data_IF_702837468907
#
_entry.id   IF_702837468907
#
_cell.length_a   1.000
_cell.length_b   1.000
_cell.length_c   1.000
_cell.angle_alpha   90.00
_cell.angle_beta   90.00
_cell.angle_gamma   90.00
#
_symmetry.space_group_name_H-M   'P 1'
#
loop_
_entity.id
_entity.type
_entity.pdbx_description
1 polymer ?
#
# COMPACT_ATOMS: atom_id res chain seq x y z
N UNK A 1 10.37 41.33 72.01
CA UNK A 1 10.30 40.03 70.83
C UNK A 1 11.53 39.21 71.48
N UNK A 2 11.01 38.14 72.25
CA UNK A 2 12.35 37.78 72.74
C UNK A 2 12.90 36.37 71.36
N UNK A 3 14.07 36.64 70.78
CA UNK A 3 14.68 36.21 69.35
C UNK A 3 14.73 34.49 69.63
N UNK A 4 14.83 34.27 71.04
CA UNK A 4 14.37 32.36 71.17
C UNK A 4 12.80 31.93 70.45
N UNK A 5 11.87 33.00 70.61
CA UNK A 5 10.40 32.31 70.45
C UNK A 5 10.21 32.83 69.08
N UNK A 6 10.89 33.73 68.31
CA UNK A 6 10.49 34.17 67.04
C UNK A 6 11.25 32.87 66.22
N UNK A 7 12.82 32.32 66.23
CA UNK A 7 13.19 31.36 65.74
C UNK A 7 12.49 30.31 65.74
N UNK A 8 12.09 29.41 66.74
CA UNK A 8 11.01 28.76 66.96
C UNK A 8 9.69 28.57 66.02
N UNK A 9 8.77 29.70 66.31
CA UNK A 9 8.06 29.92 64.90
C UNK A 9 7.69 30.09 63.99
N UNK A 10 9.05 30.55 63.35
CA UNK A 10 9.36 30.42 61.74
C UNK A 10 10.32 29.34 61.61
N UNK A 11 10.74 27.93 62.63
CA UNK A 11 10.92 27.00 62.15
C UNK A 11 9.90 25.96 62.00
N UNK A 12 8.80 25.67 62.88
CA UNK A 12 7.25 25.02 63.05
C UNK A 12 7.10 26.00 61.89
N UNK A 13 7.03 26.88 61.59
CA UNK A 13 6.18 27.41 60.18
C UNK A 13 6.54 26.25 58.39
N UNK A 14 7.65 26.54 58.70
CA UNK A 14 8.86 25.80 57.37
C UNK A 14 8.57 24.67 57.61
N UNK A 15 8.57 23.90 58.88
CA UNK A 15 8.60 22.25 58.81
C UNK A 15 6.41 22.24 58.38
N UNK A 16 5.68 22.83 58.64
CA UNK A 16 4.53 22.45 58.11
C UNK A 16 4.13 23.42 56.57
N UNK A 17 4.78 23.63 55.97
CA UNK A 17 4.60 24.42 54.78
C UNK A 17 5.52 23.30 54.24
N UNK A 18 6.50 23.08 54.39
CA UNK A 18 7.32 21.84 53.53
C UNK A 18 6.81 20.59 53.63
N UNK A 19 5.98 19.90 55.02
CA UNK A 19 4.96 18.88 55.04
C UNK A 19 3.98 18.76 54.29
N UNK A 20 3.08 20.18 54.00
CA UNK A 20 1.89 20.45 53.29
C UNK A 20 2.41 20.34 51.39
N UNK A 21 3.64 20.66 51.45
CA UNK A 21 4.04 20.61 49.84
C UNK A 21 4.70 19.27 49.74
N UNK A 22 4.81 18.19 50.33
CA UNK A 22 5.65 16.99 50.66
C UNK A 22 4.50 16.15 50.26
N UNK A 23 3.35 16.59 50.98
CA UNK A 23 1.94 15.77 50.71
C UNK A 23 1.02 16.07 49.18
N UNK A 24 1.38 17.19 48.58
CA UNK A 24 1.00 17.70 47.47
C UNK A 24 2.08 16.87 46.71
N UNK A 25 3.17 16.88 46.70
CA UNK A 25 4.31 16.11 45.49
C UNK A 25 3.67 14.23 45.53
N UNK A 26 3.54 13.91 46.25
CA UNK A 26 3.22 12.33 46.48
C UNK A 26 2.00 12.01 46.54
N UNK A 27 1.07 13.31 46.34
CA UNK A 27 -0.50 12.98 45.42
C UNK A 27 -0.28 13.25 43.93
N UNK A 28 0.54 14.15 43.88
CA UNK A 28 0.58 14.15 41.99
C UNK A 28 1.48 13.11 42.31
N UNK A 29 2.53 12.60 42.34
CA UNK A 29 3.50 11.78 42.10
C UNK A 29 2.47 10.12 41.66
N UNK A 30 1.75 9.49 42.65
CA UNK A 30 1.07 8.77 42.48
C UNK A 30 -0.31 8.74 41.16
N UNK A 31 -0.91 10.39 40.71
CA UNK A 31 -1.70 10.52 40.28
C UNK A 31 -0.88 10.41 39.08
N UNK A 32 0.37 11.21 38.49
CA UNK A 32 0.99 10.94 37.48
C UNK A 32 1.19 9.44 36.79
N UNK A 33 1.99 8.71 38.00
CA UNK A 33 1.91 6.92 37.80
C UNK A 33 0.97 6.48 37.38
N UNK A 34 -0.68 6.79 38.09
CA UNK A 34 -1.94 5.93 37.63
C UNK A 34 -2.29 6.48 35.71
N UNK A 35 -1.67 7.64 35.67
CA UNK A 35 -2.29 8.26 34.41
C UNK A 35 -1.38 7.69 33.64
N UNK A 36 0.18 7.50 33.58
CA UNK A 36 1.23 6.94 32.58
C UNK A 36 1.05 4.93 32.73
N UNK A 37 0.50 4.76 33.83
CA UNK A 37 -0.17 2.92 33.63
C UNK A 37 -0.92 2.93 33.12
N UNK A 38 -2.42 3.85 33.00
CA UNK A 38 -3.21 3.81 31.86
C UNK A 38 -3.02 4.16 30.79
N UNK A 39 -2.16 5.21 30.04
CA UNK A 39 -1.54 5.92 29.07
C UNK A 39 -1.08 4.14 28.11
N UNK A 40 -0.20 3.65 29.14
CA UNK A 40 0.56 2.31 28.60
C UNK A 40 -0.66 0.75 28.40
N UNK A 41 -1.84 0.78 29.41
CA UNK A 41 -2.21 -0.21 29.13
C UNK A 41 -3.39 0.04 27.94
N UNK A 42 -3.76 1.57 27.43
CA UNK A 42 -4.41 2.23 26.68
C UNK A 42 -3.37 1.67 25.08
N UNK A 43 -2.11 2.13 25.07
CA UNK A 43 -1.38 2.00 24.01
C UNK A 43 -1.32 0.12 23.63
N UNK A 44 -1.40 -0.65 24.87
CA UNK A 44 -1.23 -1.90 24.42
C UNK A 44 -2.66 -2.70 23.77
N UNK A 45 -3.55 -1.93 24.43
CA UNK A 45 -4.80 -2.13 24.00
C UNK A 45 -5.08 -1.33 22.66
N UNK A 46 -4.63 -0.71 22.06
CA UNK A 46 -4.21 -0.33 20.31
C UNK A 46 -3.73 -1.46 20.09
N UNK A 47 -2.20 -1.21 20.04
CA UNK A 47 -1.74 -2.56 19.20
C UNK A 47 -2.27 -3.82 19.43
N UNK A 48 -3.35 -4.13 20.24
CA UNK A 48 -3.71 -5.64 20.20
C UNK A 48 -4.97 -5.32 19.14
N UNK A 49 -5.87 -4.24 19.20
CA UNK A 49 -6.65 -4.01 17.79
C UNK A 49 -5.71 -3.96 16.97
N UNK A 50 -4.83 -3.18 16.78
CA UNK A 50 -4.25 -4.09 15.43
C UNK A 50 -3.36 -4.70 14.58
N UNK A 51 -2.97 -4.98 15.79
CA UNK A 51 -2.89 -6.81 15.46
C UNK A 51 -4.35 -7.77 15.20
N UNK A 52 -5.37 -7.37 15.76
CA UNK A 52 -6.64 -7.77 15.35
C UNK A 52 -6.52 -7.77 13.66
N UNK A 53 -6.60 -6.60 13.40
CA UNK A 53 -6.92 -5.91 12.16
C UNK A 53 -5.80 -6.69 10.89
N UNK A 54 -4.66 -6.86 11.29
CA UNK A 54 -3.77 -7.59 10.55
C UNK A 54 -3.76 -8.94 10.20
N UNK A 55 -4.38 -9.21 11.37
CA UNK A 55 -4.60 -11.48 11.59
C UNK A 55 -6.15 -11.26 10.89
N UNK A 56 -7.09 -10.61 10.69
CA UNK A 56 -8.28 -10.36 10.02
C UNK A 56 -7.82 -10.28 8.39
N UNK A 57 -7.45 -9.46 8.26
CA UNK A 57 -6.45 -9.30 7.06
C UNK A 57 -5.92 -10.48 6.33
N UNK A 58 -4.90 -11.54 6.50
CA UNK A 58 -4.47 -12.47 6.77
C UNK A 58 -5.38 -13.83 6.36
N UNK A 59 -6.73 -13.84 7.46
CA UNK A 59 -7.63 -14.49 7.50
C UNK A 59 -8.57 -14.48 5.95
N UNK A 60 -8.94 -12.90 5.73
CA UNK A 60 -9.50 -13.00 4.61
C UNK A 60 -9.13 -13.11 3.31
N UNK A 61 -7.63 -12.62 3.28
CA UNK A 61 -6.89 -13.37 1.87
C UNK A 61 -7.29 -14.80 1.98
N UNK A 62 -6.81 -15.77 2.79
CA UNK A 62 -7.18 -17.61 3.00
C UNK A 62 -8.93 -17.55 2.43
N UNK A 63 -9.66 -17.28 3.15
CA UNK A 63 -11.21 -17.12 3.09
C UNK A 63 -11.67 -15.69 3.37
N UNK A 64 -12.00 -15.34 2.29
CA UNK A 64 -12.86 -13.79 2.34
C UNK A 64 -14.11 -13.78 2.61
N UNK A 65 -15.26 -14.92 2.66
CA UNK A 65 -16.16 -15.43 2.99
C UNK A 65 -16.19 -15.10 4.51
N UNK A 66 -15.15 -15.71 5.48
CA UNK A 66 -15.37 -15.93 6.98
C UNK A 66 -16.06 -14.08 7.78
N UNK A 67 -17.42 -14.85 8.32
CA UNK A 67 -17.97 -13.56 8.72
C UNK A 67 -18.83 -13.72 10.67
N UNK A 68 -18.58 -12.82 10.85
CA UNK A 68 -19.84 -12.87 12.42
C UNK A 68 -18.77 -12.19 13.34
N UNK A 69 -19.05 -13.04 14.36
CA UNK A 69 -18.32 -12.32 15.53
C UNK A 69 -17.52 -13.16 16.27
N UNK A 70 -16.35 -12.69 17.26
CA UNK A 70 -14.70 -13.18 17.12
C UNK A 70 -14.41 -14.21 16.09
N UNK A 71 -14.51 -13.89 15.34
CA UNK A 71 -13.79 -14.61 14.40
C UNK A 71 -12.55 -14.83 14.16
N UNK A 72 -11.53 -13.84 14.83
CA UNK A 72 -10.62 -13.93 15.03
C UNK A 72 -10.33 -13.14 16.26
N UNK A 73 -9.57 -14.04 17.12
CA UNK A 73 -9.54 -14.15 18.72
C UNK A 73 -7.59 -14.25 18.54
N UNK A 74 -7.26 -14.10 19.79
CA UNK A 74 -5.45 -13.55 20.17
C UNK A 74 -5.23 -13.29 21.18
N UNK A 75 -3.84 -13.53 21.77
CA UNK A 75 -3.09 -12.86 22.85
C UNK A 75 -1.93 -12.17 22.15
N UNK A 76 -1.26 -11.09 22.49
CA UNK A 76 0.02 -10.70 22.50
C UNK A 76 0.96 -11.29 23.78
N UNK A 77 2.00 -11.75 23.57
CA UNK A 77 2.69 -12.87 24.20
C UNK A 77 3.66 -11.85 25.24
N UNK A 78 4.14 -10.90 24.61
CA UNK A 78 5.02 -9.83 24.92
C UNK A 78 4.26 -8.63 25.73
N UNK A 79 3.18 -8.29 25.61
CA UNK A 79 2.23 -7.25 26.37
C UNK A 79 1.44 -7.95 27.01
N UNK A 80 0.33 -8.24 28.34
CA UNK A 80 -0.75 -8.54 28.64
C UNK A 80 -1.74 -7.88 28.00
N UNK A 81 -1.99 -8.54 26.77
CA UNK A 81 -3.34 -7.42 25.92
C UNK A 81 -3.93 -8.77 25.10
N UNK A 82 -5.02 -8.27 24.77
CA UNK A 82 -6.03 -9.26 23.80
C UNK A 82 -6.43 -9.01 22.83
N UNK A 83 -6.80 -9.73 21.77
CA UNK A 83 -7.92 -8.97 20.59
C UNK A 83 -9.03 -9.88 20.76
N UNK A 84 -10.20 -8.90 19.83
CA UNK A 84 -11.54 -9.85 19.59
C UNK A 84 -11.61 -9.45 17.82
N UNK A 85 -11.46 -9.69 17.28
CA UNK A 85 -12.28 -9.08 15.68
C UNK A 85 -13.69 -9.46 15.30
N UNK A 86 -14.47 -8.72 15.14
CA UNK A 86 -15.99 -8.76 14.38
C UNK A 86 -16.02 -9.01 13.03
N UNK A 87 -16.48 -9.86 12.14
CA UNK A 87 -16.19 -8.87 10.65
C UNK A 87 -17.82 -8.78 9.74
N UNK A 88 -18.17 -7.74 10.03
CA UNK A 88 -19.29 -7.37 8.85
C UNK A 88 -19.42 -8.16 7.25
N UNK A 89 -20.77 -8.56 7.15
CA UNK A 89 -20.58 -9.24 5.57
C UNK A 89 -21.72 -8.65 5.04
N UNK A 90 -22.40 -7.69 5.03
CA UNK A 90 -23.96 -7.18 4.93
C UNK A 90 -23.65 -6.32 3.00
N UNK A 91 -22.26 -6.58 3.04
CA UNK A 91 -21.62 -5.40 1.97
C UNK A 91 -20.90 -6.47 1.10
N UNK A 92 -20.23 -5.90 -0.39
CA UNK A 92 -19.35 -6.58 -0.65
C UNK A 92 -18.12 -6.58 -0.52
N UNK A 93 -17.89 -5.45 0.53
CA UNK A 93 -16.54 -5.11 1.26
C UNK A 93 -16.96 -5.45 2.89
N UNK A 94 -15.80 -6.02 3.66
CA UNK A 94 -15.70 -6.76 4.90
C UNK A 94 -15.42 -5.76 5.95
N UNK A 95 -16.13 -5.04 6.82
CA UNK A 95 -16.46 -4.09 7.73
C UNK A 95 -15.37 -5.09 8.94
N UNK A 96 -14.17 -4.78 9.30
CA UNK A 96 -13.88 -5.15 10.22
C UNK A 96 -13.66 -4.38 11.62
N UNK A 97 -14.11 -4.58 12.76
CA UNK A 97 -14.20 -4.48 14.32
C UNK A 97 -13.51 -5.13 15.27
N UNK A 98 -11.65 -4.48 14.85
CA UNK A 98 -11.28 -5.11 16.11
C UNK A 98 -10.92 -4.28 17.59
N UNK A 99 -11.70 -5.24 18.65
CA UNK A 99 -11.28 -4.77 19.57
C UNK A 99 -9.86 -5.49 20.00
N UNK A 100 -8.92 -4.22 20.48
CA UNK A 100 -7.69 -4.49 21.71
C UNK A 100 -8.41 -4.20 23.35
N UNK A 101 -8.13 -4.95 24.21
CA UNK A 101 -8.28 -5.49 25.52
C UNK A 101 -7.30 -5.41 26.21
N UNK A 102 -6.58 -4.94 28.07
CA UNK A 102 -5.58 -5.00 28.59
C UNK A 102 -6.68 -5.23 29.71
N UNK A 103 -6.44 -6.41 30.70
CA UNK A 103 -5.26 -7.34 30.64
C UNK A 103 -5.81 -8.40 29.39
N UNK A 104 -5.29 -9.43 29.26
CA UNK A 104 -5.63 -10.28 28.42
C UNK A 104 -6.72 -11.13 28.45
N UNK A 105 -6.40 -11.37 30.19
CA UNK A 105 -7.35 -12.44 31.02
C UNK A 105 -7.74 -11.64 32.13
N UNK A 106 -8.80 -11.85 32.52
CA UNK A 106 -9.66 -11.27 33.95
C UNK A 106 -10.45 -10.03 33.31
N UNK A 107 -10.60 -9.35 34.20
CA UNK A 107 -11.65 -8.02 34.72
C UNK A 107 -10.61 -6.92 33.52
N UNK A 108 -11.19 -6.70 32.01
CA UNK A 108 -10.63 -5.96 31.20
C UNK A 108 -10.52 -4.74 31.82
N UNK A 109 -9.47 -3.62 32.15
CA UNK A 109 -9.13 -2.43 32.63
C UNK A 109 -9.34 -1.42 31.58
N UNK A 110 -8.98 -1.91 29.95
CA UNK A 110 -9.16 -0.64 29.00
C UNK A 110 -9.10 -1.61 27.85
N UNK A 111 -9.83 -0.70 26.52
CA UNK A 111 -10.50 -1.15 25.69
C UNK A 111 -9.98 -0.18 24.58
N UNK A 112 -9.98 -0.64 23.36
CA UNK A 112 -9.47 0.19 21.83
C UNK A 112 -10.25 -0.68 21.07
N UNK A 113 -10.70 0.26 19.83
CA UNK A 113 -11.27 -0.28 18.72
C UNK A 113 -11.10 0.57 17.52
N UNK A 114 -10.61 -0.44 16.69
CA UNK A 114 -10.23 -0.07 15.63
C UNK A 114 -10.97 -0.76 14.51
N UNK A 115 -11.57 0.36 13.39
CA UNK A 115 -12.16 -0.52 11.96
C UNK A 115 -11.38 -0.42 10.65
N UNK A 116 -11.69 -1.28 10.21
CA UNK A 116 -10.70 -1.47 8.50
C UNK A 116 -11.96 -1.88 7.73
N UNK A 117 -12.15 -1.15 6.51
CA UNK A 117 -13.21 -1.71 5.36
C UNK A 117 -11.78 -2.70 4.64
N UNK A 118 -12.06 -3.82 4.34
CA UNK A 118 -11.66 -5.03 3.43
C UNK A 118 -12.36 -4.70 2.15
N UNK A 119 -11.90 -4.47 1.01
CA UNK A 119 -11.91 -4.66 -0.26
C UNK A 119 -11.29 -6.32 -1.35
N UNK A 120 -11.82 -6.82 -1.70
CA UNK A 120 -11.31 -7.91 -2.66
C UNK A 120 -12.47 -7.95 -4.23
N UNK A 121 -12.20 -7.46 -4.90
CA UNK A 121 -12.33 -6.97 -6.41
C UNK A 121 -11.57 -6.02 -6.88
N UNK A 122 -11.55 -6.58 -9.05
CA UNK A 122 -10.83 -5.68 -9.50
C UNK A 122 -11.86 -5.15 -10.04
N UNK A 123 -11.88 -3.37 -9.96
CA UNK A 123 -12.76 -2.79 -11.07
C UNK A 123 -13.10 -2.94 -12.33
N UNK A 124 -14.52 -2.84 -12.65
CA UNK A 124 -15.12 -2.54 -13.79
C UNK A 124 -13.87 -1.79 -14.72
N UNK A 125 -13.60 -2.17 -16.14
CA UNK A 125 -12.33 -1.29 -16.56
C UNK A 125 -11.55 -1.43 -16.10
N UNK A 126 -10.38 -2.11 -15.60
CA UNK A 126 -9.66 -1.82 -14.66
C UNK A 126 -8.40 -1.86 -16.06
N UNK A 127 -8.82 -3.19 -17.11
CA UNK A 127 -7.99 -3.06 -18.55
C UNK A 127 -8.08 -2.57 -19.66
N UNK A 128 -9.19 -1.87 -19.60
CA UNK A 128 -9.48 -1.03 -20.19
C UNK A 128 -8.73 0.22 -20.84
N UNK A 129 -7.58 0.32 -20.17
CA UNK A 129 -6.82 2.06 -20.30
C UNK A 129 -5.82 1.69 -20.21
N UNK A 130 -5.05 2.67 -21.20
CA UNK A 130 -3.28 2.70 -21.59
C UNK A 130 -2.86 2.93 -19.78
N UNK A 131 -3.53 4.27 -19.30
CA UNK A 131 -2.79 4.32 -18.09
C UNK A 131 -4.19 4.20 -17.14
N UNK A 132 -3.81 3.66 -15.60
CA UNK A 132 -4.79 3.39 -14.82
C UNK A 132 -3.83 4.11 -13.30
N UNK A 133 -4.28 4.62 -13.18
CA UNK A 133 -3.27 5.37 -11.72
C UNK A 133 -3.65 5.59 -10.79
N UNK A 134 -3.90 4.82 -9.42
CA UNK A 134 -4.37 5.14 -8.29
C UNK A 134 -4.40 6.55 -7.88
N UNK A 135 -3.08 7.27 -8.22
CA UNK A 135 -2.60 9.11 -7.79
C UNK A 135 -2.79 9.53 -8.97
N UNK A 136 -1.29 10.52 -8.62
CA UNK A 136 -1.20 11.45 -9.68
C UNK A 136 -0.53 11.30 -10.99
N UNK A 137 -0.77 11.72 -12.09
CA UNK A 137 -0.23 11.28 -13.28
C UNK A 137 0.99 12.31 -14.19
N UNK A 138 1.54 12.19 -13.73
CA UNK A 138 2.58 13.79 -14.23
C UNK A 138 3.14 13.51 -15.66
N UNK A 139 2.70 14.61 -17.05
CA UNK A 139 3.16 13.77 -18.25
C UNK A 139 3.99 15.49 -18.19
N UNK A 140 5.76 15.13 -18.21
CA UNK A 140 6.71 16.03 -18.47
C UNK A 140 6.73 15.89 -19.99
N UNK A 141 6.82 16.65 -20.76
CA UNK A 141 7.89 16.61 -22.40
C UNK A 141 6.71 16.97 -23.49
N UNK A 142 7.56 17.37 -24.68
CA UNK A 142 7.38 18.41 -25.20
C UNK A 142 6.29 17.48 -26.37
N UNK A 143 6.76 16.29 -26.39
CA UNK A 143 6.51 15.65 -26.97
C UNK A 143 6.09 13.95 -27.11
N UNK A 144 5.43 13.39 -25.65
CA UNK A 144 5.15 12.21 -25.48
C UNK A 144 3.81 12.12 -25.77
N UNK A 145 3.08 10.77 -26.12
CA UNK A 145 2.12 10.57 -27.10
C UNK A 145 1.44 9.51 -26.03
N UNK A 146 0.29 9.39 -25.66
CA UNK A 146 -0.67 8.62 -25.01
C UNK A 146 -1.69 7.96 -26.28
N UNK A 147 -1.71 6.79 -26.59
CA UNK A 147 -3.25 5.69 -27.36
C UNK A 147 -3.59 5.27 -26.36
N UNK A 148 -4.53 5.99 -25.71
CA UNK A 148 -5.55 5.13 -25.58
C UNK A 148 -6.34 6.05 -23.93
N UNK A 149 -7.21 5.12 -23.18
CA UNK A 149 -8.00 6.37 -21.91
C UNK A 149 -6.80 5.87 -21.15
N UNK A 150 -7.37 7.30 -20.25
CA UNK A 150 -6.23 6.98 -19.09
C UNK A 150 -7.27 7.85 -17.70
N UNK A 151 -7.19 7.24 -16.57
CA UNK A 151 -7.98 7.17 -15.48
C UNK A 151 -7.34 6.73 -14.52
N UNK A 152 -7.11 8.42 -13.50
CA UNK A 152 -6.40 8.46 -12.58
C UNK A 152 -6.95 9.33 -11.08
N UNK A 153 -6.49 9.01 -10.04
CA UNK A 153 -7.23 9.29 -8.99
C UNK A 153 -7.72 10.98 -8.07
N UNK A 154 -6.18 11.35 -8.24
CA UNK A 154 -6.06 12.94 -7.64
C UNK A 154 -5.81 13.98 -9.04
N UNK A 155 -4.53 14.26 -9.13
CA UNK A 155 -4.39 15.29 -10.03
C UNK A 155 -3.62 14.45 -11.66
N UNK A 156 -4.37 15.29 -12.35
CA UNK A 156 -2.72 14.70 -13.87
C UNK A 156 -2.70 16.34 -14.31
N UNK A 157 -1.40 16.36 -14.68
CA UNK A 157 -0.64 17.23 -15.46
C UNK A 157 0.04 17.42 -16.66
N UNK A 158 -0.54 18.10 -17.62
CA UNK A 158 -0.22 18.35 -18.98
C UNK A 158 -1.01 17.08 -20.02
N UNK A 159 -2.48 17.44 -19.79
CA UNK A 159 -2.98 16.15 -20.58
C UNK A 159 -3.46 16.21 -22.14
N UNK A 160 -1.94 16.77 -22.84
CA UNK A 160 -2.89 17.42 -24.05
C UNK A 160 -2.26 16.72 -25.35
N UNK A 161 -1.22 15.42 -25.41
CA UNK A 161 -1.34 14.60 -25.46
C UNK A 161 -1.64 13.62 -26.01
N UNK A 162 -3.15 13.42 -25.11
CA UNK A 162 -3.90 12.07 -25.00
C UNK A 162 -5.00 12.58 -25.91
N UNK A 163 -4.91 10.54 -27.06
CA UNK A 163 -5.62 10.64 -27.83
C UNK A 163 -7.04 9.65 -27.73
N UNK A 164 -6.96 9.14 -26.16
CA UNK A 164 -8.36 9.06 -25.41
C UNK A 164 -9.22 9.61 -24.16
N UNK A 165 -9.93 9.34 -23.52
CA UNK A 165 -10.77 9.90 -22.44
C UNK A 165 -10.04 10.21 -21.41
N UNK A 166 -9.83 11.00 -20.75
CA UNK A 166 -8.98 11.21 -19.69
C UNK A 166 -10.15 11.37 -18.45
N UNK A 167 -10.02 10.23 -17.53
CA UNK A 167 -11.48 10.43 -16.48
C UNK A 167 -10.67 10.29 -14.96
N UNK A 168 -10.76 11.43 -14.00
CA UNK A 168 -10.32 11.34 -12.31
C UNK A 168 -11.21 10.31 -11.60
N UNK A 169 -11.07 9.87 -11.33
CA UNK A 169 -11.74 8.81 -10.58
C UNK A 169 -10.91 8.41 -9.09
N UNK A 170 -11.23 9.23 -7.89
CA UNK A 170 -10.57 8.99 -6.41
C UNK A 170 -10.67 7.52 -5.83
N UNK A 171 -12.46 6.87 -6.78
CA UNK A 171 -12.67 5.92 -5.66
C UNK A 171 -11.85 4.22 -6.12
N UNK A 172 -10.62 4.77 -7.10
CA UNK A 172 -10.01 3.89 -7.55
C UNK A 172 -8.64 3.46 -6.80
N UNK A 173 -8.35 4.54 -5.95
CA UNK A 173 -7.22 4.19 -4.50
C UNK A 173 -7.42 3.36 -3.47
N UNK A 174 -6.91 2.70 -2.80
CA UNK A 174 -5.74 2.34 -3.46
C UNK A 174 -6.13 1.40 -4.22
N UNK A 175 -5.06 1.43 -5.89
CA UNK A 175 -4.99 0.96 -7.04
C UNK A 175 -5.30 -1.05 -6.16
N UNK A 176 -6.35 -1.57 -6.92
CA UNK A 176 -6.54 -2.91 -7.21
C UNK A 176 -5.62 -3.70 -6.61
N UNK A 177 -5.68 -4.48 -5.80
CA UNK A 177 -4.42 -5.47 -5.53
C UNK A 177 -4.46 -7.36 -6.11
N UNK A 178 -4.18 -7.25 -6.95
CA UNK A 178 -3.97 -8.41 -8.01
C UNK A 178 -3.27 -9.73 -6.85
N UNK A 179 -3.49 -10.82 -7.24
CA UNK A 179 -3.37 -12.03 -6.37
C UNK A 179 -2.05 -11.97 -6.66
N UNK A 180 -1.12 -11.97 -5.85
CA UNK A 180 0.39 -12.01 -6.28
C UNK A 180 0.88 -13.47 -5.99
N UNK A 181 0.46 -14.44 -5.44
CA UNK A 181 0.83 -15.76 -5.22
C UNK A 181 0.69 -16.27 -6.36
N UNK A 182 -0.97 -15.84 -6.95
CA UNK A 182 -1.01 -16.72 -8.16
C UNK A 182 -0.08 -16.76 -9.59
N UNK A 183 0.19 -15.21 -9.66
CA UNK A 183 0.84 -14.21 -10.48
C UNK A 183 2.49 -14.93 -9.86
N UNK A 184 3.02 -15.16 -8.58
CA UNK A 184 4.24 -15.61 -8.56
C UNK A 184 4.55 -17.02 -9.04
N UNK A 185 3.26 -18.06 -9.06
CA UNK A 185 3.26 -19.02 -9.55
C UNK A 185 3.04 -19.05 -10.67
N UNK A 186 2.33 -18.56 -11.44
CA UNK A 186 3.03 -19.02 -12.68
C UNK A 186 4.12 -18.34 -13.25
N UNK A 187 4.51 -16.97 -12.80
CA UNK A 187 5.85 -16.29 -13.86
C UNK A 187 7.06 -18.01 -13.41
N UNK A 188 7.17 -18.58 -11.86
CA UNK A 188 7.78 -19.75 -11.46
C UNK A 188 7.68 -20.61 -12.72
N UNK A 189 6.60 -21.32 -13.01
CA UNK A 189 6.83 -22.01 -13.56
C UNK A 189 7.07 -21.80 -15.24
N UNK A 190 6.70 -20.50 -15.53
CA UNK A 190 7.48 -20.10 -17.34
C UNK A 190 9.00 -19.59 -17.00
N UNK A 191 9.62 -19.62 -15.75
CA UNK A 191 10.95 -19.30 -15.22
C UNK A 191 11.26 -17.49 -15.64
N UNK A 192 10.21 -16.88 -15.52
CA UNK A 192 10.24 -15.39 -15.72
C UNK A 192 10.08 -14.63 -14.16
N UNK A 193 10.24 -15.17 -12.82
CA UNK A 193 10.71 -14.85 -11.68
C UNK A 193 11.98 -14.38 -11.53
N UNK A 194 11.92 -12.43 -10.91
CA UNK A 194 13.35 -12.15 -11.37
C UNK A 194 13.32 -11.87 -9.38
N UNK A 195 14.26 -12.44 -8.98
CA UNK A 195 14.91 -11.83 -7.52
C UNK A 195 15.94 -10.68 -7.56
N UNK A 196 16.57 -10.30 -6.36
CA UNK A 196 17.61 -9.17 -6.24
C UNK A 196 18.73 -10.57 -7.38
N UNK A 197 19.50 -11.36 -6.95
CA UNK A 197 20.25 -11.97 -7.88
C UNK A 197 20.66 -12.24 -9.10
N UNK A 198 18.77 -12.13 -9.43
CA UNK A 198 18.76 -12.36 -10.88
C UNK A 198 19.14 -11.13 -11.61
N UNK A 199 18.15 -10.51 -11.21
CA UNK A 199 18.44 -8.50 -11.58
C UNK A 199 19.68 -8.61 -11.62
N UNK A 200 20.59 -8.36 -10.77
CA UNK A 200 22.01 -8.41 -10.50
C UNK A 200 22.59 -8.84 -11.51
N UNK A 201 22.47 -10.15 -11.86
CA UNK A 201 23.58 -10.85 -12.84
C UNK A 201 22.54 -10.73 -14.39
N UNK A 202 21.77 -9.78 -14.31
CA UNK A 202 21.50 -8.80 -15.69
C UNK A 202 20.63 -10.28 -16.23
N UNK A 203 20.23 -10.85 -15.84
CA UNK A 203 19.44 -12.29 -16.99
C UNK A 203 18.58 -11.12 -17.49
N UNK A 204 18.17 -12.17 -18.92
CA UNK A 204 17.44 -11.11 -19.73
C UNK A 204 16.21 -11.45 -19.69
N UNK A 205 15.03 -10.57 -19.80
CA UNK A 205 13.68 -10.72 -19.96
C UNK A 205 12.70 -11.39 -21.00
N UNK A 206 11.63 -11.93 -21.35
CA UNK A 206 11.55 -12.53 -22.65
C UNK A 206 10.97 -11.13 -23.04
N UNK A 207 12.11 -11.74 -24.29
CA UNK A 207 11.67 -10.60 -25.92
C UNK A 207 9.80 -10.07 -26.76
N UNK A 208 9.18 -11.19 -25.91
CA UNK A 208 7.98 -11.62 -26.37
C UNK A 208 6.83 -11.65 -25.35
N UNK A 209 5.67 -11.01 -25.77
CA UNK A 209 4.61 -10.57 -24.74
C UNK A 209 4.10 -12.00 -24.60
N UNK A 210 4.13 -12.92 -25.72
CA UNK A 210 3.71 -14.46 -25.58
C UNK A 210 4.45 -15.34 -25.35
N UNK A 211 4.37 -16.63 -23.93
CA UNK A 211 4.71 -17.48 -23.49
C UNK A 211 4.58 -18.44 -24.42
N UNK A 212 2.95 -18.37 -24.37
CA UNK A 212 2.49 -19.70 -25.78
C UNK A 212 1.65 -18.85 -26.52
N UNK A 213 2.01 -18.42 -27.82
CA UNK A 213 0.99 -17.75 -28.52
C UNK A 213 0.06 -17.88 -28.90
N UNK A 214 -1.21 -17.18 -29.29
CA UNK A 214 -2.34 -17.53 -29.31
C UNK A 214 -2.88 -18.93 -30.53
N UNK A 215 -3.66 -19.78 -30.21
CA UNK A 215 -4.25 -20.92 -31.12
C UNK A 215 -4.84 -20.32 -32.10
N UNK A 216 -5.63 -19.08 -31.91
CA UNK A 216 -6.34 -18.57 -33.13
C UNK A 216 -5.72 -16.84 -32.96
N UNK A 217 -4.90 -16.51 -33.64
CA UNK A 217 -4.43 -15.09 -34.18
C UNK A 217 -5.53 -14.11 -33.77
N UNK A 218 -6.67 -13.93 -34.38
CA UNK A 218 -7.70 -13.20 -33.89
C UNK A 218 -8.40 -13.23 -32.09
N UNK A 219 -8.05 -14.20 -31.67
CA UNK A 219 -8.42 -14.34 -29.99
C UNK A 219 -7.64 -14.79 -29.20
N UNK A 220 -7.00 -13.40 -28.46
CA UNK A 220 -5.95 -13.36 -27.84
C UNK A 220 -6.27 -14.59 -26.40
N UNK A 221 -7.42 -14.58 -26.19
CA UNK A 221 -7.70 -15.69 -24.92
C UNK A 221 -7.09 -16.98 -25.45
N UNK A 222 -6.82 -17.58 -26.35
CA UNK A 222 -6.22 -18.40 -26.57
C UNK A 222 -4.45 -18.70 -26.70
N UNK A 223 -3.93 -17.81 -26.12
CA UNK A 223 -2.33 -17.99 -25.79
C UNK A 223 -2.27 -17.52 -24.25
N UNK A 224 -1.00 -18.04 -24.21
CA UNK A 224 -0.55 -17.77 -22.71
C UNK A 224 0.76 -16.68 -22.40
N UNK A 225 0.19 -15.29 -21.78
CA UNK A 225 1.04 -14.30 -21.72
C UNK A 225 2.11 -14.88 -20.88
N UNK A 226 3.74 -14.33 -20.82
CA UNK A 226 4.41 -13.90 -20.18
C UNK A 226 3.74 -12.99 -18.90
N UNK A 227 4.52 -13.91 -17.62
CA UNK A 227 3.94 -12.94 -16.22
C UNK A 227 5.46 -13.24 -15.78
N UNK A 228 5.93 -11.48 -15.79
CA UNK A 228 7.20 -11.66 -15.45
C UNK A 228 7.28 -10.62 -13.36
N UNK A 229 8.00 -11.86 -12.67
CA UNK A 229 7.03 -10.50 -11.25
C UNK A 229 8.11 -10.97 -11.15
N UNK A 230 8.79 -9.79 -9.82
CA UNK A 230 9.81 -8.68 -9.89
C UNK A 230 9.21 -8.04 -8.53
N UNK A 231 10.44 -9.07 -7.52
CA UNK A 231 10.60 -8.53 -6.32
C UNK A 231 11.24 -7.07 -5.63
N UNK A 232 11.79 -6.80 -6.51
CA UNK A 232 12.65 -5.41 -6.33
C UNK A 232 12.25 -4.34 -7.04
N UNK A 233 12.53 -3.20 -7.08
CA UNK A 233 12.61 -2.09 -8.17
C UNK A 233 13.02 -2.75 -9.60
N UNK A 234 12.51 -2.31 -10.59
CA UNK A 234 12.59 -2.21 -11.92
C UNK A 234 13.21 -1.48 -12.58
N UNK A 235 14.54 -1.34 -12.32
CA UNK A 235 15.49 -0.32 -13.48
C UNK A 235 15.98 -0.86 -14.61
N UNK A 236 15.80 0.50 -15.41
CA UNK A 236 15.44 -0.08 -17.39
C UNK A 236 16.95 0.30 -17.50
N UNK A 237 18.18 0.89 -17.65
CA UNK A 237 19.18 1.44 -17.76
C UNK A 237 19.23 1.01 -19.35
N UNK A 238 19.97 2.15 -20.56
CA UNK A 238 20.45 1.96 -21.72
C UNK A 238 19.96 1.45 -22.64
N UNK A 239 20.05 0.89 -23.83
CA UNK A 239 19.56 0.25 -24.68
C UNK A 239 19.00 -1.15 -24.28
N UNK A 240 17.44 -1.02 -23.72
CA UNK A 240 16.88 -2.71 -23.70
C UNK A 240 15.85 -3.51 -24.57
N UNK A 241 16.09 -2.73 -25.56
CA UNK A 241 15.94 -3.43 -26.81
C UNK A 241 14.31 -3.71 -26.45
N UNK A 242 14.19 -4.66 -27.28
CA UNK A 242 12.18 -5.24 -26.93
C UNK A 242 12.36 -6.19 -25.77
N UNK A 243 10.91 -5.69 -24.69
CA UNK A 243 10.59 -6.48 -23.41
C UNK A 243 9.40 -6.92 -23.21
N UNK A 244 9.14 -8.12 -23.44
CA UNK A 244 7.44 -8.52 -23.58
C UNK A 244 7.09 -9.09 -22.61
N UNK A 245 5.17 -8.64 -22.07
CA UNK A 245 5.03 -9.91 -21.20
C UNK A 245 4.35 -8.76 -20.49
N UNK A 246 3.41 -9.24 -19.00
CA UNK A 246 2.84 -9.13 -18.26
C UNK A 246 3.61 -8.79 -17.16
N UNK A 247 4.80 -7.45 -16.84
CA UNK A 247 5.25 -7.06 -15.67
C UNK A 247 4.78 -7.00 -14.34
N UNK A 248 4.80 -7.99 -13.25
CA UNK A 248 3.92 -7.63 -11.94
C UNK A 248 5.35 -6.70 -11.25
N UNK A 249 5.45 -5.89 -10.76
CA UNK A 249 6.72 -5.00 -9.98
C UNK A 249 6.00 -4.84 -8.56
N UNK A 250 7.17 -6.00 -7.72
CA UNK A 250 6.26 -5.57 -6.17
C UNK A 250 6.63 -3.96 -5.21
N UNK A 251 7.88 -3.57 -6.13
CA UNK A 251 8.76 -2.11 -5.69
C UNK A 251 8.50 -1.18 -6.75
N UNK A 252 9.39 -0.06 -7.10
CA UNK A 252 9.11 0.86 -8.21
C UNK A 252 9.28 0.46 -9.23
N UNK A 253 8.99 0.96 -10.44
CA UNK A 253 9.52 1.26 -11.98
C UNK A 253 9.78 2.39 -12.30
N UNK A 254 11.71 2.52 -12.42
CA UNK A 254 12.51 3.63 -12.27
C UNK A 254 13.52 3.13 -13.51
N UNK A 255 13.78 4.03 -14.28
CA UNK A 255 14.43 4.30 -15.75
C UNK A 255 15.93 4.62 -15.20
N UNK A 256 15.56 5.72 -14.74
CA UNK A 256 17.44 5.73 -13.31
C UNK A 256 17.21 6.57 -12.31
N UNK A 257 17.28 5.76 -11.09
CA UNK A 257 16.92 6.10 -9.47
C UNK A 257 17.73 7.30 -9.18
N UNK A 258 19.19 7.30 -9.74
CA UNK A 258 19.95 8.69 -9.33
C UNK A 258 19.91 9.68 -10.00
N UNK A 259 18.89 9.94 -10.62
CA UNK A 259 18.74 11.09 -11.75
C UNK A 259 17.73 12.02 -11.36
N UNK A 260 18.14 12.85 -10.47
CA UNK A 260 17.50 14.23 -10.09
C UNK A 260 16.86 15.19 -11.22
N UNK A 261 17.81 14.94 -12.74
CA UNK A 261 17.66 15.75 -13.39
C UNK A 261 16.60 15.48 -14.42
N UNK A 262 15.51 15.66 -15.20
CA UNK A 262 14.53 15.16 -16.47
C UNK A 262 15.54 14.91 -17.85
N UNK A 263 16.63 15.40 -17.85
CA UNK A 263 17.18 16.05 -19.29
C UNK A 263 18.00 14.56 -19.51
N UNK A 264 18.86 13.39 -19.07
CA UNK A 264 19.70 12.81 -19.43
C UNK A 264 18.55 11.20 -20.02
N UNK A 265 19.24 11.05 -20.90
CA UNK A 265 18.55 9.53 -22.49
C UNK A 265 18.89 8.51 -21.33
N UNK A 266 17.76 7.99 -20.68
CA UNK A 266 17.64 6.67 -19.51
C UNK A 266 16.69 5.61 -20.27
N UNK A 267 17.26 4.48 -21.18
CA UNK A 267 15.82 3.64 -21.36
C UNK A 267 15.54 4.19 -22.80
N UNK A 268 16.56 3.17 -23.71
CA UNK A 268 15.64 3.04 -25.31
C UNK A 268 14.99 1.44 -25.14
N UNK A 269 14.35 1.27 -25.46
CA UNK A 269 13.39 0.32 -25.73
C UNK A 269 11.69 -0.01 -25.93
N UNK A 270 11.39 -0.88 -26.25
CA UNK A 270 10.31 -1.06 -26.24
C UNK A 270 9.75 -2.24 -25.19
N UNK A 271 8.41 -1.57 -24.64
CA UNK A 271 7.90 -2.86 -24.03
C UNK A 271 6.42 -3.40 -24.61
N UNK A 272 6.37 -4.80 -25.46
CA UNK A 272 5.23 -5.40 -25.29
C UNK A 272 4.39 -5.84 -24.58
N UNK A 273 3.74 -5.26 -24.01
CA UNK A 273 2.62 -5.89 -23.16
C UNK A 273 2.47 -5.20 -21.94
N UNK A 274 2.37 -5.04 -20.75
CA UNK A 274 1.56 -4.33 -19.57
C UNK A 274 2.34 -4.76 -18.49
N UNK A 275 2.47 -2.98 -17.31
CA UNK A 275 2.95 -3.33 -16.42
C UNK A 275 2.28 -2.81 -14.85
N UNK A 276 2.20 -3.65 -14.43
CA UNK A 276 1.68 -3.24 -12.48
C UNK A 276 2.60 -3.12 -11.75
N UNK A 277 2.48 -1.98 -11.29
CA UNK A 277 3.57 -1.77 -10.22
C UNK A 277 2.21 -1.37 -9.13
N UNK A 278 3.09 -1.69 -7.47
CA UNK A 278 2.03 -0.64 -6.07
C UNK A 278 2.59 0.50 -5.71
N UNK A 279 3.89 1.02 -6.40
CA UNK A 279 4.38 2.12 -6.23
C UNK A 279 4.47 2.93 -7.77
N UNK A 280 5.31 3.59 -7.54
CA UNK A 280 6.08 5.07 -9.08
C UNK A 280 6.34 4.27 -9.97
N UNK A 281 5.20 4.70 -11.45
CA UNK A 281 6.05 4.44 -12.42
C UNK A 281 6.51 5.26 -13.21
N UNK A 282 8.03 5.18 -13.37
CA UNK A 282 8.62 6.95 -13.88
C UNK A 282 9.88 6.66 -15.37
N UNK A 283 9.36 7.35 -15.94
CA UNK A 283 10.41 7.28 -16.99
C UNK A 283 10.79 8.26 -17.52
N UNK A 284 11.98 8.37 -16.87
CA UNK A 284 13.11 8.98 -17.17
C UNK A 284 14.08 9.75 -18.43
N UNK A 285 13.71 10.64 -19.18
CA UNK A 285 14.72 10.91 -20.38
C UNK A 285 14.03 11.38 -21.87
N UNK A 286 14.31 13.04 -22.28
CA UNK A 286 13.83 13.86 -23.08
C UNK A 286 14.58 12.86 -24.52
N UNK A 287 14.46 11.75 -24.46
CA UNK A 287 14.90 11.35 -25.97
C UNK A 287 15.25 9.88 -26.62
N UNK A 288 14.56 9.29 -25.03
CA UNK A 288 15.03 7.64 -24.86
C UNK A 288 14.02 6.67 -25.59
N UNK A 289 12.75 7.47 -26.11
CA UNK A 289 12.14 6.57 -26.59
C UNK A 289 11.86 4.95 -26.54
N UNK A 290 11.96 5.16 -24.52
CA UNK A 290 10.81 4.09 -24.48
C UNK A 290 9.63 3.92 -24.27
N UNK A 291 9.29 3.18 -25.41
CA UNK A 291 7.76 2.86 -25.33
C UNK A 291 7.00 1.87 -24.75
N UNK A 292 5.88 1.81 -24.71
CA UNK A 292 4.81 1.15 -23.77
C UNK A 292 3.73 0.61 -25.02
N UNK A 293 3.75 -0.60 -25.61
CA UNK A 293 2.39 -0.97 -26.34
C UNK A 293 1.61 -2.25 -25.46
N UNK A 294 0.30 -1.23 -24.60
CA UNK A 294 -0.30 -2.40 -23.66
C UNK A 294 -0.52 -1.39 -22.89
N UNK A 295 -0.56 -0.80 -21.48
CA UNK A 295 -1.08 -0.84 -20.21
C UNK A 295 -0.25 -0.70 -19.37
N UNK A 296 -0.29 0.65 -18.28
CA UNK A 296 0.41 1.04 -17.35
C UNK A 296 -0.32 1.28 -16.07
N UNK A 297 -0.35 0.49 -14.97
CA UNK A 297 -0.88 0.27 -13.70
C UNK A 297 0.23 0.63 -12.68
N UNK A 298 -0.54 1.81 -11.69
CA UNK A 298 0.53 2.61 -11.02
C UNK A 298 -0.14 2.78 -9.59
N UNK A 299 -0.06 2.41 -7.94
CA UNK A 299 -0.74 2.45 -7.28
C UNK A 299 -0.19 3.92 -6.43
N UNK A 300 0.57 5.01 -7.22
CA UNK A 300 1.24 6.10 -6.81
C UNK A 300 1.08 6.72 -8.09
N UNK A 301 2.42 7.25 -8.44
CA UNK A 301 2.69 8.54 -9.48
C UNK A 301 2.60 7.24 -10.76
N UNK A 302 2.40 7.74 -11.85
CA UNK A 302 2.76 7.82 -13.38
C UNK A 302 3.56 8.86 -13.46
N UNK A 303 4.59 8.53 -13.65
CA UNK A 303 5.29 10.19 -14.25
C UNK A 303 6.35 9.72 -15.60
N UNK A 304 5.94 10.36 -16.78
CA UNK A 304 6.59 10.35 -18.21
C UNK A 304 7.45 11.83 -18.35
N UNK A 305 8.87 11.53 -18.25
CA UNK A 305 9.56 12.75 -18.22
C UNK A 305 9.88 12.26 -20.01
N UNK A 306 9.90 13.03 -21.10
CA UNK A 306 10.27 13.08 -22.14
C UNK A 306 9.00 12.99 -23.32
N UNK A 307 10.16 12.05 -24.34
CA UNK A 307 8.95 11.73 -25.48
C UNK A 307 8.46 10.33 -25.39
N UNK A 308 8.29 9.91 -23.95
CA UNK A 308 7.55 8.27 -24.13
C UNK A 308 6.35 7.95 -24.91
N UNK A 309 5.74 7.01 -25.23
CA UNK A 309 4.83 6.84 -26.39
C UNK A 309 4.61 5.54 -25.54
N UNK A 310 2.68 5.64 -25.32
CA UNK A 310 2.12 4.97 -24.56
C UNK A 310 1.10 4.69 -25.40
N UNK A 311 1.01 3.27 -25.85
CA UNK A 311 -0.21 2.78 -26.68
C UNK A 311 -1.19 1.82 -26.22
N UNK A 312 -2.54 1.88 -26.16
CA UNK A 312 -3.34 0.63 -25.88
C UNK A 312 -3.69 -0.56 -26.37
N UNK A 313 -3.07 -1.25 -26.23
CA UNK A 313 -3.38 -2.72 -27.05
C UNK A 313 -4.66 -3.89 -26.22
N UNK A 314 -5.59 -3.62 -26.90
CA UNK A 314 -6.66 -4.52 -26.36
C UNK A 314 -6.12 -5.98 -26.40
N UNK A 315 -5.59 -6.38 -27.45
CA UNK A 315 -5.05 -7.71 -27.27
C UNK A 315 -4.40 -8.15 -26.48
N UNK A 316 -3.64 -7.29 -26.09
CA UNK A 316 -2.57 -7.55 -25.38
C UNK A 316 -3.55 -7.85 -23.64
N UNK A 317 -4.35 -6.83 -23.53
CA UNK A 317 -5.26 -6.50 -22.14
C UNK A 317 -6.13 -7.44 -21.99
N UNK A 318 -6.40 -8.39 -23.31
CA UNK A 318 -7.67 -8.96 -23.20
C UNK A 318 -7.14 -10.62 -22.52
N UNK A 319 -5.73 -10.95 -23.11
CA UNK A 319 -5.19 -11.90 -22.89
C UNK A 319 -4.49 -11.90 -21.45
N UNK A 320 -4.35 -10.75 -20.84
CA UNK A 320 -4.10 -10.61 -19.29
C UNK A 320 -5.41 -11.11 -18.64
N UNK A 321 -6.26 -10.47 -18.60
CA UNK A 321 -7.22 -10.43 -18.06
C UNK A 321 -7.69 -11.73 -18.55
N UNK A 322 -8.11 -12.74 -19.62
CA UNK A 322 -8.51 -13.96 -19.79
C UNK A 322 -7.37 -15.29 -18.65
N UNK A 323 -5.94 -14.23 -17.96
CA UNK A 323 -5.59 -15.19 -17.28
C UNK A 323 -6.38 -15.37 -16.01
N UNK A 324 -6.86 -15.02 -15.95
CA UNK A 324 -8.03 -15.25 -14.17
C UNK A 324 -7.60 -14.61 -13.32
N UNK A 325 -6.74 -14.05 -13.25
CA UNK A 325 -6.07 -13.45 -11.99
C UNK A 325 -7.47 -13.05 -10.88
N UNK A 326 -7.36 -13.64 -9.55
CA UNK A 326 -8.01 -12.98 -8.40
C UNK A 326 -8.01 -11.76 -8.26
N UNK A 327 -8.29 -10.70 -7.39
CA UNK A 327 -8.17 -9.82 -6.83
C UNK A 327 -7.84 -10.90 -4.82
N UNK A 328 -6.67 -9.75 -4.70
CA UNK A 328 -6.45 -9.85 -3.20
C UNK A 328 -6.96 -9.39 -2.03
N UNK A 329 -7.05 -9.59 -1.38
CA UNK A 329 -7.69 -8.81 -0.04
C UNK A 329 -6.71 -7.93 0.22
N UNK A 330 -7.68 -6.36 0.00
CA UNK A 330 -6.36 -4.95 1.20
C UNK A 330 -7.32 -4.66 1.81
N UNK A 331 -6.89 -4.17 2.65
CA UNK A 331 -7.46 -2.77 3.16
C UNK A 331 -7.71 -1.38 2.77
N UNK A 332 -9.01 -1.11 2.46
CA UNK A 332 -8.80 0.10 1.64
C UNK A 332 -9.37 1.30 3.03
N UNK A 333 -9.32 1.08 3.64
CA UNK A 333 -10.34 2.48 5.01
C UNK A 333 -9.59 1.81 5.94
N UNK A 334 -8.65 2.48 7.22
CA UNK A 334 -8.63 2.28 8.51
C UNK A 334 -8.57 3.07 9.37
N UNK A 335 -9.24 2.80 10.94
CA UNK A 335 -9.63 4.37 11.98
C UNK A 335 -9.86 4.03 12.88
N UNK A 336 -9.16 4.50 13.85
CA UNK A 336 -9.64 4.46 15.63
C UNK A 336 -10.92 4.99 15.90
N UNK A 337 -12.13 3.89 16.83
CA UNK A 337 -13.51 4.41 16.70
C UNK A 337 -13.33 4.98 17.78
N UNK A 338 -12.70 4.27 19.14
CA UNK A 338 -12.92 4.38 20.61
C UNK A 338 -11.23 4.74 20.94
N UNK A 339 -10.58 5.75 20.99
CA UNK A 339 -9.19 6.88 21.88
C UNK A 339 -10.29 7.70 23.02
N UNK A 340 -9.89 6.82 24.42
CA UNK A 340 -10.40 7.59 25.52
C UNK A 340 -9.58 8.56 25.87
N UNK A 341 -8.79 9.22 24.96
CA UNK A 341 -7.36 10.21 25.39
C UNK A 341 -7.25 11.17 24.41
N UNK A 342 -8.68 11.45 23.49
CA UNK A 342 -8.95 11.98 22.39
C UNK A 342 -8.09 13.25 22.92
N UNK A 343 -6.80 13.97 22.58
CA UNK A 343 -6.53 15.58 22.88
C UNK A 343 -7.18 16.43 21.89
N UNK A 344 -8.42 16.73 22.69
CA UNK A 344 -9.15 17.95 21.90
C UNK A 344 -7.92 18.83 21.59
N UNK A 345 -8.47 19.25 20.76
CA UNK A 345 -6.90 20.46 19.12
C UNK A 345 -7.50 21.70 20.03
#
# INVERSE_FOLDING_TARGET
MNRKASVLILTIFSVVILLILGTALIARSISENNMAKRNLDSNHAFWAAEAGVSQALKGLRASYNQCGTDVFTGTLSSVDAGYSVDVDCSGQDRIISSTGFVPATGTIRTKRVAEAVIKKSIPLGFYDNAIYSADDVDLNGDSYTINGDVVYADEIDNPDNITGTVTQDPTITPLALLNFSQLLSVSQAQGNYYDEERLDAGDPFPASFWYEPPTDPLDPTTGVPNVVYITEDLTLKGNVGTLGGFFVVVGDVITNPDDIQDTTINGNGQIEGAIYTRGTFRINGGGGNLNVNGGVWAGQEVRLNGNAHISYNDFYMSAIEALGIDASAQITSWKEQLNPYQLTP
#
